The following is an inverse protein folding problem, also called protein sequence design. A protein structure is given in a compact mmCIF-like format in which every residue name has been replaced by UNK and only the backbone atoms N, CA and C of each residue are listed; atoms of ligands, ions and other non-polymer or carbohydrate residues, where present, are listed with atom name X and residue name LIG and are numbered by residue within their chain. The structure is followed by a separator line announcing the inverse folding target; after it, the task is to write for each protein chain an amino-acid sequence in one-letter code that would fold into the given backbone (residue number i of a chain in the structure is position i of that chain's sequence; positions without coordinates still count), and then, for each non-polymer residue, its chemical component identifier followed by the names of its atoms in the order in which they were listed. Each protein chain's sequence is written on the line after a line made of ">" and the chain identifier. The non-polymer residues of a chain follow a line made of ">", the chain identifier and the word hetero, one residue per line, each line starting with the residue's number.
data_IF_728993083279
#
_entry.id   IF_728993083279
#
_cell.length_a   1.000
_cell.length_b   1.000
_cell.length_c   1.000
_cell.angle_alpha   90.00
_cell.angle_beta   90.00
_cell.angle_gamma   90.00
#
_symmetry.space_group_name_H-M   'P 1'
#
loop_
_entity.id
_entity.type
_entity.pdbx_description
1 polymer ?
#
# COMPACT_ATOMS: atom_id res chain seq x y z
N UNK A 1 -46.75 10.45 55.75
CA UNK A 1 -46.38 8.72 56.04
C UNK A 1 -46.41 7.85 54.99
N UNK A 2 -45.29 6.76 55.26
CA UNK A 2 -44.82 5.95 54.21
C UNK A 2 -44.10 6.00 53.22
N UNK A 3 -42.74 5.57 52.60
CA UNK A 3 -42.14 4.37 53.49
C UNK A 3 -40.50 4.68 52.44
N UNK A 4 -40.01 4.22 53.37
CA UNK A 4 -38.64 3.20 53.85
C UNK A 4 -37.63 2.98 52.21
N UNK A 5 -36.51 3.42 52.06
CA UNK A 5 -35.66 2.43 52.32
C UNK A 5 -34.16 2.94 52.00
N UNK A 6 -33.17 2.48 53.18
CA UNK A 6 -32.12 2.92 53.74
C UNK A 6 -31.44 1.85 52.37
N UNK A 7 -30.03 2.11 52.29
CA UNK A 7 -28.86 1.83 51.40
C UNK A 7 -27.76 2.10 51.56
N UNK A 8 -27.03 2.27 52.54
CA UNK A 8 -25.60 2.89 52.58
C UNK A 8 -24.73 1.52 52.17
N UNK A 9 -23.15 1.88 51.46
CA UNK A 9 -21.98 0.97 51.29
C UNK A 9 -21.47 1.16 50.25
N UNK A 10 -20.47 1.40 49.54
CA UNK A 10 -19.35 2.16 50.29
C UNK A 10 -18.04 2.15 48.92
N UNK A 11 -17.28 3.01 49.13
CA UNK A 11 -16.12 3.63 48.60
C UNK A 11 -15.29 2.16 47.99
N UNK A 12 -14.68 2.21 47.05
CA UNK A 12 -13.26 1.90 46.67
C UNK A 12 -12.63 2.74 45.57
N UNK A 13 -12.01 3.29 46.12
CA UNK A 13 -10.59 4.26 45.10
C UNK A 13 -9.98 2.75 43.91
N UNK A 14 -9.98 3.34 43.01
CA UNK A 14 -8.32 2.78 42.52
C UNK A 14 -8.08 3.88 41.68
N UNK A 15 -6.71 4.65 42.31
CA UNK A 15 -5.97 5.76 41.44
C UNK A 15 -5.09 4.17 40.58
N UNK A 16 -5.37 4.39 39.32
CA UNK A 16 -3.84 3.64 38.30
C UNK A 16 -3.62 4.68 37.14
N UNK A 17 -2.92 5.52 36.82
CA UNK A 17 -2.26 5.65 35.34
C UNK A 17 -2.80 6.64 34.17
N UNK A 18 -3.47 7.30 34.56
CA UNK A 18 -2.80 8.78 33.62
C UNK A 18 -1.36 8.87 33.43
N UNK A 19 -1.28 8.51 31.95
CA UNK A 19 -0.24 8.68 31.57
C UNK A 19 0.35 7.80 30.30
N UNK A 20 0.29 7.83 28.87
CA UNK A 20 0.71 7.60 27.99
C UNK A 20 -0.07 6.39 27.19
N UNK A 21 -1.31 7.06 26.11
CA UNK A 21 -2.03 6.75 25.59
C UNK A 21 -0.64 6.94 24.43
N UNK A 22 0.48 6.09 24.17
CA UNK A 22 0.69 5.74 23.21
C UNK A 22 -0.84 5.58 21.60
N UNK A 23 -0.63 6.10 20.61
CA UNK A 23 -1.74 6.53 19.90
C UNK A 23 -0.72 5.17 19.18
N UNK A 24 -1.14 4.05 19.32
CA UNK A 24 -1.81 2.60 18.37
C UNK A 24 -2.14 3.50 17.43
N UNK A 25 -1.52 3.85 16.10
CA UNK A 25 -1.91 3.61 14.62
C UNK A 25 -2.47 2.31 14.82
N UNK A 26 -3.95 2.71 14.56
CA UNK A 26 -4.89 1.59 14.24
C UNK A 26 -4.47 1.39 13.33
N UNK A 27 -3.60 -0.39 12.91
CA UNK A 27 -3.43 -0.54 11.84
C UNK A 27 -4.94 -0.96 10.87
N UNK A 28 -5.21 -0.15 9.99
CA UNK A 28 -6.50 -0.35 9.64
C UNK A 28 -6.16 -1.46 8.43
N UNK A 29 -6.51 -2.78 9.25
CA UNK A 29 -6.24 -4.02 8.90
C UNK A 29 -6.91 -4.63 7.57
N UNK A 30 -7.12 -3.60 6.45
CA UNK A 30 -7.84 -3.91 5.13
C UNK A 30 -7.64 -5.64 5.45
N UNK A 31 -8.87 -6.18 5.17
CA UNK A 31 -9.16 -7.50 5.17
C UNK A 31 -8.17 -8.09 3.76
N UNK A 32 -7.43 -9.49 4.03
CA UNK A 32 -6.47 -10.20 3.26
C UNK A 32 -8.32 -10.80 2.69
N UNK A 33 -8.04 -10.95 0.92
CA UNK A 33 -8.70 -12.15 0.41
C UNK A 33 -8.14 -13.55 0.83
N UNK A 34 -9.11 -14.75 -0.08
CA UNK A 34 -8.37 -16.09 0.05
C UNK A 34 -7.14 -16.28 -0.40
N UNK A 35 -6.21 -16.69 0.42
CA UNK A 35 -4.90 -17.02 0.33
C UNK A 35 -4.77 -18.52 -0.83
N UNK A 36 -4.02 -18.68 -1.78
CA UNK A 36 -4.38 -19.32 -2.89
C UNK A 36 -2.80 -20.20 -2.08
N UNK A 37 -2.76 -21.51 -1.97
CA UNK A 37 -1.90 -22.52 -1.90
C UNK A 37 -0.37 -21.83 -2.70
N UNK A 38 0.70 -22.66 -2.43
CA UNK A 38 1.88 -22.81 -2.49
C UNK A 38 1.78 -23.60 -4.43
N UNK A 39 1.98 -22.61 -5.09
CA UNK A 39 1.77 -22.78 -6.74
C UNK A 39 3.07 -24.34 -6.77
N UNK A 40 2.32 -25.44 -7.37
CA UNK A 40 2.59 -26.54 -7.82
C UNK A 40 3.68 -26.43 -8.97
N UNK A 41 4.07 -25.44 -9.94
CA UNK A 41 4.99 -25.48 -11.00
C UNK A 41 5.27 -23.96 -11.15
N UNK A 42 6.73 -23.67 -11.21
CA UNK A 42 7.33 -22.59 -11.98
C UNK A 42 6.14 -21.62 -12.26
N UNK A 43 6.08 -22.38 -13.46
CA UNK A 43 4.72 -21.43 -14.81
C UNK A 43 3.64 -20.75 -14.27
N UNK A 44 2.98 -21.81 -12.94
CA UNK A 44 2.08 -21.45 -12.67
C UNK A 44 2.26 -20.05 -11.86
N UNK A 45 3.01 -20.02 -10.78
CA UNK A 45 3.46 -19.16 -9.98
C UNK A 45 4.00 -17.79 -10.94
N UNK A 46 4.45 -18.05 -12.07
CA UNK A 46 5.04 -16.68 -12.59
C UNK A 46 3.61 -16.36 -13.30
N UNK A 47 2.87 -17.16 -13.70
CA UNK A 47 1.32 -16.65 -14.60
C UNK A 47 0.51 -15.97 -13.62
N UNK A 48 0.53 -16.41 -12.42
CA UNK A 48 -0.02 -15.69 -11.00
C UNK A 48 0.88 -14.28 -10.71
N UNK A 49 1.76 -14.43 -10.64
CA UNK A 49 2.79 -13.03 -10.19
C UNK A 49 2.38 -12.02 -11.54
N UNK A 50 2.12 -12.32 -13.00
CA UNK A 50 2.17 -11.67 -14.23
C UNK A 50 0.82 -10.75 -14.08
N UNK A 51 0.15 -11.88 -14.21
CA UNK A 51 -1.92 -11.66 -14.40
C UNK A 51 -2.21 -11.13 -13.29
N UNK A 52 -2.02 -11.60 -11.94
CA UNK A 52 -2.89 -11.14 -10.85
C UNK A 52 -2.21 -9.93 -10.28
N UNK A 53 -0.79 -10.18 -10.28
CA UNK A 53 -0.06 -8.55 -9.39
C UNK A 53 0.51 -7.47 -10.35
N UNK A 54 1.63 -8.07 -11.34
CA UNK A 54 1.87 -7.11 -12.11
C UNK A 54 1.18 -6.48 -12.83
N UNK A 55 0.40 -7.29 -13.66
CA UNK A 55 -0.87 -6.21 -14.41
C UNK A 55 -1.98 -4.97 -13.57
N UNK A 56 -2.50 -5.44 -12.62
CA UNK A 56 -3.07 -4.56 -12.10
C UNK A 56 -1.99 -3.05 -11.19
N UNK A 57 -0.99 -3.67 -10.45
CA UNK A 57 0.09 -3.05 -10.07
C UNK A 57 0.51 -1.63 -11.24
N UNK A 58 0.78 -2.42 -12.37
CA UNK A 58 1.18 -0.84 -13.34
C UNK A 58 0.28 -0.08 -13.40
N UNK A 59 -1.41 -0.14 -13.20
CA UNK A 59 -2.08 0.64 -13.72
C UNK A 59 -1.79 1.74 -12.32
N UNK A 60 -1.55 1.14 -11.25
CA UNK A 60 -1.15 1.77 -9.75
C UNK A 60 -0.10 2.73 -9.80
N UNK A 61 1.16 2.15 -10.15
CA UNK A 61 2.31 2.51 -10.62
C UNK A 61 2.41 3.72 -11.44
N UNK A 62 1.52 3.87 -12.84
CA UNK A 62 1.72 4.70 -13.74
C UNK A 62 0.62 6.22 -13.36
N UNK A 63 0.26 6.17 -11.86
CA UNK A 63 -0.71 7.52 -11.59
C UNK A 63 0.42 7.63 -10.18
N UNK A 64 1.11 6.94 -9.50
CA UNK A 64 2.16 7.45 -8.84
C UNK A 64 3.33 8.02 -9.61
N UNK A 65 4.00 7.70 -10.64
CA UNK A 65 4.80 7.88 -11.38
C UNK A 65 4.33 9.36 -11.92
N UNK A 66 3.03 9.57 -12.27
CA UNK A 66 2.54 10.58 -13.11
C UNK A 66 1.63 11.59 -12.31
N UNK A 67 2.30 11.59 -10.83
CA UNK A 67 1.68 12.15 -10.01
C UNK A 67 1.66 13.55 -10.05
N UNK A 68 3.35 13.91 -10.53
CA UNK A 68 3.76 15.13 -10.06
C UNK A 68 4.42 15.71 -11.69
N UNK A 69 3.60 15.06 -12.76
CA UNK A 69 3.14 15.53 -14.02
C UNK A 69 2.57 17.57 -14.08
N UNK A 70 2.70 17.96 -14.40
CA UNK A 70 2.32 19.49 -14.37
C UNK A 70 0.35 19.72 -15.05
N UNK A 71 0.15 18.58 -16.08
CA UNK A 71 -1.22 18.73 -15.88
C UNK A 71 -2.21 17.49 -15.01
N UNK A 72 -1.59 16.93 -14.74
CA UNK A 72 -2.10 16.08 -13.35
C UNK A 72 -1.92 17.12 -11.98
N UNK A 73 -1.31 17.83 -11.80
CA UNK A 73 -1.17 18.52 -10.54
C UNK A 73 -2.23 20.04 -11.04
N UNK A 74 -2.10 20.06 -12.11
CA UNK A 74 -3.33 21.24 -12.35
C UNK A 74 -5.13 20.87 -12.15
N UNK A 75 -5.19 18.99 -12.58
CA UNK A 75 -6.45 19.04 -12.61
C UNK A 75 -6.49 18.70 -11.24
N UNK A 76 -5.48 18.19 -10.00
CA UNK A 76 -6.08 18.07 -8.65
C UNK A 76 -5.72 19.56 -8.07
N UNK A 77 -5.47 21.11 -8.71
CA UNK A 77 -5.53 21.79 -7.63
C UNK A 77 -6.98 22.40 -8.55
N UNK A 78 -7.40 22.27 -9.80
CA UNK A 78 -8.21 22.44 -10.26
C UNK A 78 -10.16 21.40 -9.81
N UNK A 79 -9.53 20.76 -8.66
CA UNK A 79 -10.47 19.73 -8.10
C UNK A 79 -11.24 18.96 -9.31
N UNK A 80 -11.18 18.54 -10.06
CA UNK A 80 -10.88 17.56 -11.10
C UNK A 80 -11.19 16.39 -10.79
N UNK A 81 -12.99 15.87 -10.57
CA UNK A 81 -13.69 15.18 -10.02
C UNK A 81 -13.34 13.87 -10.63
N UNK A 82 -13.01 13.61 -11.81
CA UNK A 82 -11.69 11.88 -12.61
C UNK A 82 -11.06 12.02 -12.17
N UNK A 83 -10.10 12.54 -11.82
CA UNK A 83 -8.76 12.83 -11.85
C UNK A 83 -8.58 12.42 -10.21
N UNK A 84 -8.96 13.15 -8.85
CA UNK A 84 -9.44 13.06 -8.10
C UNK A 84 -9.83 11.35 -7.44
N UNK A 85 -10.73 11.08 -8.44
CA UNK A 85 -11.30 9.79 -7.98
C UNK A 85 -10.62 8.29 -8.69
N UNK A 86 -10.21 8.41 -9.42
CA UNK A 86 -8.58 7.93 -10.55
C UNK A 86 -7.42 7.72 -9.64
N UNK A 87 -7.12 8.82 -8.67
CA UNK A 87 -6.04 8.97 -7.44
C UNK A 87 -6.17 7.97 -6.26
N UNK A 88 -7.60 8.33 -5.62
CA UNK A 88 -8.40 7.73 -4.85
C UNK A 88 -8.24 6.03 -4.80
N UNK A 89 -9.34 5.89 -5.96
CA UNK A 89 -9.37 4.53 -6.52
C UNK A 89 -7.57 3.51 -6.36
N UNK A 90 -7.22 4.49 -7.15
CA UNK A 90 -5.59 3.25 -7.59
C UNK A 90 -4.31 3.55 -5.95
N UNK A 91 -4.52 4.80 -5.51
CA UNK A 91 -3.87 4.30 -4.12
C UNK A 91 -4.62 3.39 -3.22
N UNK A 92 -5.58 3.09 -3.45
CA UNK A 92 -6.98 2.00 -2.44
C UNK A 92 -6.02 0.69 -3.22
N UNK A 93 -5.95 0.72 -3.95
CA UNK A 93 -5.31 -0.77 -5.22
C UNK A 93 -3.83 -0.74 -4.63
N UNK A 94 -2.92 0.38 -4.02
CA UNK A 94 -2.08 0.46 -4.06
C UNK A 94 -1.49 -0.29 -2.56
N UNK A 95 -2.48 0.42 -1.66
CA UNK A 95 -2.54 0.04 -0.02
C UNK A 95 -2.57 -1.27 0.64
N UNK A 96 -2.97 -2.28 -0.94
CA UNK A 96 -3.29 -3.68 -0.63
C UNK A 96 -2.19 -4.56 -1.41
N UNK A 97 -0.91 -3.54 -1.61
CA UNK A 97 -0.02 -4.36 -2.78
C UNK A 97 0.24 -5.53 -1.91
N UNK A 98 1.06 -5.76 -0.50
CA UNK A 98 1.10 -6.51 0.76
C UNK A 98 -0.09 -7.33 0.41
N UNK A 99 -1.34 -7.37 0.88
CA UNK A 99 -2.27 -8.24 1.23
C UNK A 99 -2.23 -9.26 -0.64
N UNK A 100 -2.62 -8.32 -1.90
CA UNK A 100 -2.62 -9.04 -2.94
C UNK A 100 -1.14 -9.86 -2.92
N UNK A 101 -0.17 -9.72 -2.82
CA UNK A 101 0.89 -10.36 -3.22
C UNK A 101 1.29 -11.74 -1.80
N UNK A 102 0.45 -11.52 -0.82
CA UNK A 102 0.05 -12.75 0.17
C UNK A 102 -1.09 -13.43 -0.55
N UNK A 103 -1.85 -12.93 -1.19
CA UNK A 103 -3.43 -13.99 -2.01
C UNK A 103 -2.83 -15.16 -2.91
N UNK A 104 -1.83 -14.03 -3.82
CA UNK A 104 -1.40 -15.05 -4.88
C UNK A 104 -0.49 -16.42 -4.37
N UNK A 105 0.21 -16.12 -3.16
CA UNK A 105 0.71 -17.40 -2.61
C UNK A 105 2.30 -17.79 -2.84
N UNK A 106 2.65 -18.47 -1.85
CA UNK A 106 4.41 -18.62 -2.10
C UNK A 106 4.56 -19.40 -3.46
N UNK A 107 6.12 -19.38 -3.83
CA UNK A 107 6.61 -19.84 -4.99
C UNK A 107 6.62 -21.42 -4.59
N UNK A 108 7.49 -22.05 -5.60
CA UNK A 108 7.11 -23.47 -5.69
C UNK A 108 8.13 -23.95 -5.04
N UNK A 109 8.54 -25.06 -4.29
CA UNK A 109 9.78 -25.72 -3.81
C UNK A 109 10.67 -24.55 -3.24
N UNK A 110 11.92 -24.88 -3.13
CA UNK A 110 12.84 -24.46 -2.88
C UNK A 110 13.98 -23.38 -3.48
N UNK A 111 13.49 -23.24 -5.29
CA UNK A 111 13.94 -22.34 -6.18
C UNK A 111 14.53 -21.13 -5.47
N UNK A 112 15.41 -20.43 -5.28
CA UNK A 112 16.06 -19.19 -4.99
C UNK A 112 15.88 -17.85 -5.76
N UNK A 113 15.62 -18.28 -6.78
CA UNK A 113 15.49 -17.20 -7.70
C UNK A 113 13.93 -16.50 -7.13
N UNK A 114 13.16 -17.74 -7.49
CA UNK A 114 11.43 -17.17 -7.55
C UNK A 114 11.08 -17.23 -6.10
N UNK A 115 12.01 -17.49 -4.83
CA UNK A 115 11.79 -16.82 -3.56
C UNK A 115 12.65 -15.45 -3.39
N UNK A 116 13.49 -15.24 -3.97
CA UNK A 116 14.22 -13.90 -3.95
C UNK A 116 13.32 -12.62 -4.86
N UNK A 117 12.55 -13.37 -6.00
CA UNK A 117 11.64 -12.24 -6.89
C UNK A 117 10.51 -11.79 -5.83
N UNK A 118 9.96 -13.16 -4.81
CA UNK A 118 8.73 -12.92 -3.81
C UNK A 118 9.29 -12.21 -3.17
N UNK A 119 10.65 -11.94 -2.48
CA UNK A 119 11.02 -11.09 -1.17
C UNK A 119 11.13 -9.54 -1.35
N UNK A 120 11.48 -9.34 -2.63
CA UNK A 120 11.76 -8.49 -3.26
C UNK A 120 10.55 -8.04 -3.63
N UNK A 121 9.42 -8.65 -3.82
CA UNK A 121 8.11 -7.76 -4.39
C UNK A 121 7.57 -7.65 -2.49
N UNK A 122 7.75 -8.53 -1.61
CA UNK A 122 6.82 -7.90 -0.33
C UNK A 122 7.67 -6.52 0.56
N UNK A 123 8.91 -6.41 0.09
CA UNK A 123 10.11 -5.37 0.06
C UNK A 123 9.33 -3.71 -0.94
N UNK A 124 9.06 -4.48 -1.73
CA UNK A 124 8.81 -2.99 -2.14
C UNK A 124 7.22 -2.72 -2.19
N UNK A 125 6.72 -3.52 -2.02
CA UNK A 125 5.08 -3.37 -1.19
C UNK A 125 5.06 -3.14 0.12
N UNK A 126 5.56 -2.82 1.06
CA UNK A 126 5.56 -2.45 2.16
C UNK A 126 6.23 -0.99 2.28
N UNK A 127 7.18 -0.77 1.46
CA UNK A 127 7.14 0.70 0.78
C UNK A 127 6.17 1.33 0.02
N UNK A 128 6.01 0.68 -0.62
CA UNK A 128 4.48 1.27 -1.95
C UNK A 128 3.32 1.92 -0.99
N UNK A 129 2.67 0.82 0.11
CA UNK A 129 1.87 1.10 1.33
C UNK A 129 2.34 2.26 1.60
N UNK A 130 2.91 2.59 2.12
CA UNK A 130 3.67 4.30 2.76
C UNK A 130 3.66 5.13 1.67
N UNK A 131 3.77 4.81 0.78
CA UNK A 131 3.82 5.75 -0.47
C UNK A 131 2.25 6.34 -0.80
N UNK A 132 1.65 5.29 -1.14
CA UNK A 132 0.00 5.61 -1.81
C UNK A 132 0.05 6.09 -0.16
N UNK A 133 -0.39 6.06 0.94
CA UNK A 133 -0.81 6.47 2.49
C UNK A 133 -0.71 7.49 2.23
N UNK A 134 0.60 8.15 1.93
CA UNK A 134 0.88 9.69 1.71
C UNK A 134 0.29 10.18 0.81
N UNK A 135 0.62 9.74 -0.38
CA UNK A 135 -0.29 10.46 -1.53
C UNK A 135 -1.59 10.50 -1.37
N UNK A 136 -1.94 10.02 -1.44
CA UNK A 136 -3.53 9.75 -0.55
C UNK A 136 -4.31 10.83 0.20
N UNK A 137 -3.18 11.12 1.75
CA UNK A 137 -3.68 11.93 1.85
C UNK A 137 -2.94 13.53 1.82
N UNK A 138 -2.07 13.38 1.31
CA UNK A 138 -1.71 14.30 0.24
C UNK A 138 -2.23 14.97 -1.12
N UNK A 139 -3.39 13.94 -1.62
CA UNK A 139 -4.25 14.58 -3.00
C UNK A 139 -5.30 15.74 -2.29
N UNK A 140 -6.37 15.78 -1.35
CA UNK A 140 -6.89 16.82 -1.07
C UNK A 140 -5.93 17.74 -0.40
N UNK A 141 -5.07 17.94 -0.13
CA UNK A 141 -4.36 18.92 0.93
C UNK A 141 -3.86 20.33 -0.06
N UNK A 142 -3.72 19.30 -1.47
CA UNK A 142 -3.43 20.12 -3.05
C UNK A 142 -4.34 20.69 -3.69
N UNK A 143 -5.28 19.81 -3.44
CA UNK A 143 -6.77 20.29 -4.17
C UNK A 143 -7.38 21.24 -3.46
N UNK A 144 -6.86 21.56 -1.95
CA UNK A 144 -7.60 22.72 -1.43
C UNK A 144 -7.32 24.35 -2.05
N UNK A 145 -6.21 24.65 -2.61
CA UNK A 145 -6.41 25.96 -3.14
C UNK A 145 -5.90 27.44 -2.18
N UNK A 146 -5.52 26.75 -1.11
CA UNK A 146 -5.04 27.28 0.03
C UNK A 146 -3.74 26.66 -0.02
N UNK A 147 -2.24 28.24 0.23
CA UNK A 147 -1.32 27.95 -0.30
C UNK A 147 -0.85 26.93 1.72
N UNK A 148 -0.97 27.79 2.62
CA UNK A 148 -0.50 26.60 3.87
C UNK A 148 -0.96 25.46 3.65
N UNK A 149 -2.19 25.10 3.02
CA UNK A 149 -2.51 23.72 2.94
C UNK A 149 -1.91 22.62 1.75
N UNK A 150 -1.81 23.38 1.10
CA UNK A 150 -1.00 22.92 -0.28
C UNK A 150 0.86 22.81 0.03
N UNK A 151 1.13 23.76 0.97
CA UNK A 151 2.79 23.26 1.32
C UNK A 151 2.69 21.98 2.34
N UNK A 152 1.49 22.09 3.00
CA UNK A 152 1.38 20.87 3.72
C UNK A 152 1.18 19.37 2.60
N UNK A 153 0.70 19.67 2.02
CA UNK A 153 0.29 18.01 1.17
C UNK A 153 1.68 18.37 0.00
N UNK A 154 2.41 19.00 -0.15
CA UNK A 154 3.74 18.93 -0.79
C UNK A 154 4.80 18.39 0.25
N UNK A 155 4.88 18.61 1.81
CA UNK A 155 5.49 18.19 2.45
C UNK A 155 5.21 16.21 2.64
N UNK A 156 3.99 16.37 2.71
CA UNK A 156 3.90 14.81 2.84
C UNK A 156 4.46 13.85 1.43
N UNK A 157 4.55 14.41 0.65
CA UNK A 157 5.03 13.50 -0.22
C UNK A 157 6.43 13.53 -0.47
N UNK A 158 7.31 14.53 -0.18
CA UNK A 158 9.12 15.10 0.32
C UNK A 158 9.30 13.89 1.16
N UNK A 159 8.30 13.77 2.00
CA UNK A 159 8.31 13.08 3.64
C UNK A 159 8.82 11.37 3.18
N UNK A 160 8.35 11.54 2.13
CA UNK A 160 7.70 9.58 1.45
C UNK A 160 9.03 9.51 0.24
N UNK A 161 10.07 9.99 -0.03
CA UNK A 161 10.66 10.03 -0.74
C UNK A 161 11.89 8.95 -0.67
N UNK A 162 12.31 8.44 0.34
CA UNK A 162 12.94 7.64 0.46
C UNK A 162 12.24 6.15 0.44
N UNK A 163 11.91 5.87 1.20
CA UNK A 163 10.24 4.99 0.97
C UNK A 163 10.16 4.99 -1.09
N UNK A 164 9.77 5.61 -1.41
CA UNK A 164 10.09 5.81 -2.97
C UNK A 164 10.72 5.19 -3.93
N UNK A 165 12.21 5.51 -3.38
CA UNK A 165 12.84 5.27 -4.23
C UNK A 165 13.45 3.86 -3.68
N UNK A 166 13.06 3.11 -2.31
CA UNK A 166 13.04 1.89 -1.93
C UNK A 166 12.49 0.62 -2.29
N UNK A 167 11.27 1.62 -2.62
CA UNK A 167 10.66 0.27 -3.27
C UNK A 167 10.45 0.49 -4.54
N UNK A 168 10.83 1.68 -5.78
CA UNK A 168 11.18 1.13 -6.21
C UNK A 168 12.44 0.57 -6.90
N UNK A 169 13.07 0.53 -6.25
CA UNK A 169 15.17 -0.51 -6.08
C UNK A 169 14.68 -1.67 -6.30
N UNK A 170 13.26 -2.34 -5.22
CA UNK A 170 13.15 -3.27 -4.80
C UNK A 170 12.28 -4.34 -6.04
N UNK A 171 11.14 -3.12 -6.28
CA UNK A 171 10.24 -3.32 -7.68
C UNK A 171 11.50 -4.00 -9.27
N UNK A 172 11.98 -2.75 -9.31
CA UNK A 172 13.36 -2.91 -10.48
C UNK A 172 14.07 -4.08 -10.36
N UNK A 173 14.47 -4.60 -8.94
CA UNK A 173 15.36 -6.00 -8.53
C UNK A 173 14.59 -7.10 -8.78
N UNK A 174 13.37 -6.76 -8.77
CA UNK A 174 12.83 -8.14 -8.67
C UNK A 174 12.40 -8.58 -10.26
N UNK A 175 11.86 -7.57 -10.94
CA UNK A 175 11.77 -7.51 -12.31
C UNK A 175 12.83 -7.80 -12.59
N UNK A 176 13.41 -7.37 -12.53
CA UNK A 176 15.37 -7.91 -13.34
C UNK A 176 15.60 -9.14 -13.50
N UNK A 177 15.35 -9.69 -12.07
CA UNK A 177 15.46 -11.46 -12.04
C UNK A 177 14.57 -12.59 -12.73
N UNK A 178 13.47 -11.60 -12.55
CA UNK A 178 12.30 -12.29 -13.38
C UNK A 178 12.61 -12.30 -15.15
N UNK A 179 13.05 -11.30 -15.99
CA UNK A 179 13.10 -11.16 -17.18
C UNK A 179 14.13 -12.05 -17.94
N UNK A 180 14.71 -12.82 -16.59
CA UNK A 180 16.15 -13.89 -16.86
C UNK A 180 15.89 -15.37 -16.71
N UNK A 181 13.84 -15.24 -16.42
CA UNK A 181 13.28 -16.46 -16.30
C UNK A 181 12.26 -16.57 -17.14
N UNK A 182 12.27 -18.06 -18.41
CA UNK A 182 11.68 -18.54 -19.19
C UNK A 182 10.01 -18.66 -18.89
N UNK A 183 9.88 -18.93 -17.94
CA UNK A 183 8.29 -18.88 -17.36
C UNK A 183 7.76 -17.49 -16.85
N UNK A 184 8.34 -16.33 -16.85
CA UNK A 184 8.15 -15.34 -16.94
C UNK A 184 7.85 -14.42 -18.16
N UNK A 185 8.95 -14.96 -19.46
CA UNK A 185 8.59 -14.36 -20.50
C UNK A 185 7.43 -15.09 -20.97
N UNK A 186 7.33 -16.34 -20.81
CA UNK A 186 5.78 -16.99 -21.81
C UNK A 186 5.10 -16.62 -20.76
N UNK A 187 4.59 -16.31 -19.47
CA UNK A 187 3.48 -15.04 -18.54
C UNK A 187 3.37 -14.35 -18.93
N UNK A 188 3.80 -13.46 -20.14
CA UNK A 188 4.22 -12.06 -20.89
C UNK A 188 4.81 -11.34 -20.20
N UNK A 189 5.82 -11.61 -19.19
CA UNK A 189 6.39 -10.39 -19.09
C UNK A 189 7.78 -9.64 -19.80
N UNK A 190 7.50 -8.60 -20.31
CA UNK A 190 8.52 -7.97 -21.36
C UNK A 190 9.68 -7.41 -20.78
N UNK A 191 10.76 -7.60 -21.97
CA UNK A 191 12.15 -7.18 -21.17
C UNK A 191 12.06 -6.04 -21.17
N UNK A 192 12.22 -5.25 -20.24
CA UNK A 192 12.90 -3.55 -20.09
C UNK A 192 13.94 -3.42 -20.98
N UNK A 193 13.26 -2.92 -21.42
CA UNK A 193 14.44 -1.76 -22.29
C UNK A 193 15.64 -1.22 -21.54
#
# INVERSE_FOLDING_TARGET
>A
MKRALLVLLLVALVLTGCGGSKKGAATSTIPIGPVLPAAMTRQEWADRIVNIFLRPLNADLNVLTSFNNPQIQLYIASQNPTTLRIIKNRMNDLLRCSNKLVEIGPPPGSDSKLRSIDEKLHKACDNYVIVAAAVQKATPLLASGRNDVTAEGQKRLRDVRDESGRAGNNFAAAIRIAQTLPEFRRAGLKKSV
#
